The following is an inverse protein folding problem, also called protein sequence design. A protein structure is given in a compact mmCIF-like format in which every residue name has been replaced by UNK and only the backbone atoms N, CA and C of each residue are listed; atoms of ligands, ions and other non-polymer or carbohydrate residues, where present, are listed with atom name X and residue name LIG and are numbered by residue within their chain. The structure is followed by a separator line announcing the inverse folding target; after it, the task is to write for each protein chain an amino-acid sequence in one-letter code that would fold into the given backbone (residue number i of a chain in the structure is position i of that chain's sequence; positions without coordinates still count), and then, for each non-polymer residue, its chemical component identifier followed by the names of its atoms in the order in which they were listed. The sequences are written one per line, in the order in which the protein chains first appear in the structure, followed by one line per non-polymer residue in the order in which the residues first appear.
data_IF_340662537215
#
_entry.id   IF_340662537215
#
_cell.length_a   1.000
_cell.length_b   1.000
_cell.length_c   1.000
_cell.angle_alpha   90.00
_cell.angle_beta   90.00
_cell.angle_gamma   90.00
#
_symmetry.space_group_name_H-M   'P 1'
#
loop_
_entity.id
_entity.type
_entity.pdbx_description
1 polymer ?
#
# COMPACT_ATOMS: atom_id res chain seq x y z
N UNK A 1 14.04 -1.36 14.29
CA UNK A 1 13.23 -1.95 13.69
C UNK A 1 11.95 -2.63 14.00
N UNK A 2 10.62 -2.34 14.06
CA UNK A 2 9.90 -3.13 14.99
C UNK A 2 9.16 -4.22 14.24
N UNK A 3 9.55 -5.36 14.09
CA UNK A 3 8.78 -6.80 13.52
C UNK A 3 7.43 -6.59 13.56
N UNK A 4 6.68 -6.14 14.89
CA UNK A 4 5.33 -6.22 14.87
C UNK A 4 4.70 -5.35 13.67
N UNK A 5 5.25 -4.42 13.58
CA UNK A 5 4.37 -3.15 12.96
C UNK A 5 4.41 -3.33 11.23
N UNK A 6 6.23 -4.51 10.95
CA UNK A 6 5.91 -4.97 9.65
C UNK A 6 5.26 -6.21 9.56
N UNK A 7 4.60 -6.69 10.60
CA UNK A 7 4.17 -7.86 10.43
C UNK A 7 2.44 -7.18 10.14
N UNK A 8 2.02 -6.56 10.87
CA UNK A 8 1.02 -5.27 10.96
C UNK A 8 0.41 -4.90 9.84
N UNK A 9 1.53 -4.43 9.10
CA UNK A 9 1.64 -3.70 7.78
C UNK A 9 1.23 -4.45 6.80
N UNK A 10 2.17 -5.43 6.73
CA UNK A 10 1.68 -6.71 5.66
C UNK A 10 0.69 -7.37 5.70
N UNK A 11 -0.16 -7.53 6.98
CA UNK A 11 -0.91 -7.95 6.68
C UNK A 11 -2.60 -7.18 6.21
N UNK A 12 -2.33 -6.05 6.28
CA UNK A 12 -3.03 -4.88 6.20
C UNK A 12 -2.89 -5.04 4.65
N UNK A 13 -1.46 -4.61 4.11
CA UNK A 13 -1.09 -4.75 2.28
C UNK A 13 -2.24 -5.85 1.36
N UNK A 14 -2.06 -7.15 2.55
CA UNK A 14 -2.46 -8.25 2.04
C UNK A 14 -4.12 -8.50 2.28
N UNK A 15 -4.95 -7.93 3.23
CA UNK A 15 -6.28 -7.59 3.08
C UNK A 15 -6.61 -6.50 2.14
N UNK A 16 -6.20 -5.36 2.16
CA UNK A 16 -6.51 -4.49 1.24
C UNK A 16 -6.18 -4.58 0.23
N UNK A 17 -5.48 -5.81 -0.48
CA UNK A 17 -5.26 -6.21 -1.72
C UNK A 17 -6.26 -6.60 -1.77
N UNK A 18 -6.71 -7.96 -1.45
CA UNK A 18 -8.03 -9.33 -1.75
C UNK A 18 -9.03 -8.09 -2.27
N UNK A 19 -9.34 -6.32 -1.70
CA UNK A 19 -10.51 -5.90 -2.62
C UNK A 19 -9.61 -5.02 -3.96
N UNK A 20 -8.61 -5.22 -3.45
CA UNK A 20 -7.98 -4.74 -4.93
C UNK A 20 -8.28 -5.50 -6.15
N UNK A 21 -8.37 -6.54 -5.69
CA UNK A 21 -8.49 -7.84 -6.70
C UNK A 21 -9.82 -7.87 -7.27
N UNK A 22 -10.36 -7.71 -6.66
CA UNK A 22 -12.26 -7.62 -6.98
C UNK A 22 -12.37 -6.33 -7.34
N UNK A 23 -12.06 -5.40 -6.96
CA UNK A 23 -12.33 -4.51 -8.27
C UNK A 23 -11.61 -4.38 -9.53
N UNK A 24 -10.73 -5.17 -9.56
CA UNK A 24 -9.80 -5.37 -10.76
C UNK A 24 -10.57 -6.29 -11.78
N UNK A 25 -10.75 -7.45 -10.81
CA UNK A 25 -11.60 -8.62 -11.30
C UNK A 25 -12.86 -8.03 -12.28
N UNK A 26 -13.86 -7.48 -11.58
CA UNK A 26 -14.82 -7.21 -12.13
C UNK A 26 -14.63 -5.66 -13.14
N UNK A 27 -13.61 -5.73 -14.13
CA UNK A 27 -12.91 -4.97 -14.88
C UNK A 27 -12.56 -5.27 -16.37
N UNK A 28 -11.66 -6.54 -15.57
CA UNK A 28 -11.24 -7.03 -16.81
C UNK A 28 -11.73 -8.45 -17.40
N UNK A 29 -13.05 -8.50 -16.83
CA UNK A 29 -14.13 -9.26 -17.46
C UNK A 29 -13.92 -10.68 -16.78
N UNK A 30 -13.35 -10.84 -15.40
CA UNK A 30 -13.56 -12.24 -14.45
C UNK A 30 -12.22 -12.65 -13.91
N UNK A 31 -11.89 -13.96 -13.88
CA UNK A 31 -10.64 -14.58 -13.05
C UNK A 31 -10.07 -15.61 -14.65
N UNK A 32 -10.68 -15.75 -14.96
CA UNK A 32 -10.50 -16.44 -16.43
C UNK A 32 -9.68 -15.83 -17.19
N UNK A 33 -8.33 -16.12 -17.37
CA UNK A 33 -7.30 -15.24 -18.18
C UNK A 33 -7.05 -14.25 -17.73
N UNK A 34 -6.82 -14.06 -16.39
CA UNK A 34 -6.25 -12.76 -16.00
C UNK A 34 -5.97 -13.11 -14.52
N UNK A 35 -5.44 -14.67 -14.38
CA UNK A 35 -5.04 -14.99 -13.02
C UNK A 35 -3.68 -14.54 -12.83
N UNK A 36 -2.83 -14.38 -13.49
CA UNK A 36 -1.65 -14.04 -12.88
C UNK A 36 -1.06 -12.17 -12.72
N UNK A 37 -2.58 -11.87 -13.78
CA UNK A 37 -2.40 -10.19 -13.49
C UNK A 37 -2.86 -10.14 -12.11
N UNK A 38 -3.82 -10.84 -11.57
CA UNK A 38 -4.67 -10.01 -10.96
C UNK A 38 -3.96 -10.88 -9.42
N UNK A 39 -3.08 -12.31 -9.45
CA UNK A 39 -2.36 -12.85 -8.22
C UNK A 39 -1.11 -11.82 -8.35
N UNK A 40 -0.44 -11.07 -9.41
CA UNK A 40 0.34 -10.24 -9.50
C UNK A 40 0.00 -8.77 -8.55
N UNK A 41 -1.18 -8.20 -9.20
CA UNK A 41 -1.38 -7.25 -8.34
C UNK A 41 -1.66 -7.30 -7.01
N UNK A 42 -2.30 -8.44 -6.47
CA UNK A 42 -2.50 -8.87 -4.83
C UNK A 42 -1.02 -9.13 -4.18
N UNK A 43 0.01 -9.74 -4.75
CA UNK A 43 1.15 -9.77 -4.48
C UNK A 43 2.21 -7.91 -4.47
N UNK A 44 1.69 -7.35 -5.40
CA UNK A 44 1.91 -5.96 -5.47
C UNK A 44 1.89 -5.11 -4.05
N UNK A 45 0.65 -5.38 -3.54
CA UNK A 45 -0.27 -4.90 -2.47
C UNK A 45 0.71 -5.43 -1.15
N UNK A 46 0.91 -6.96 -1.18
CA UNK A 46 1.47 -7.52 0.29
C UNK A 46 2.97 -6.71 -0.23
N UNK A 47 3.55 -6.43 -0.93
CA UNK A 47 5.41 -5.68 -0.74
C UNK A 47 5.11 -4.73 -0.27
N UNK A 48 3.60 -3.78 -0.68
CA UNK A 48 4.03 -2.18 -0.10
C UNK A 48 3.59 -2.57 0.98
N UNK A 49 2.88 -2.97 1.57
CA UNK A 49 2.33 -3.32 2.86
C UNK A 49 4.00 -3.68 4.14
N UNK A 50 5.26 -4.47 3.45
CA UNK A 50 6.33 -4.67 3.79
C UNK A 50 7.31 -3.47 3.76
N UNK A 51 7.25 -2.79 2.36
CA UNK A 51 8.33 -1.87 2.48
C UNK A 51 7.56 -0.52 3.41
N UNK A 52 6.14 -0.40 3.48
CA UNK A 52 5.78 0.74 4.65
C UNK A 52 5.75 0.05 6.26
N UNK A 53 6.00 -1.24 6.18
CA UNK A 53 6.12 -1.36 7.83
C UNK A 53 7.65 -1.32 7.92
N UNK A 54 8.56 -1.43 7.56
CA UNK A 54 10.20 -1.07 7.28
C UNK A 54 10.33 0.22 7.52
N UNK A 55 9.55 1.03 6.72
CA UNK A 55 9.65 2.73 6.23
C UNK A 55 9.46 3.19 8.04
N UNK A 56 9.15 2.72 9.05
CA UNK A 56 8.76 3.70 9.89
C UNK A 56 9.37 4.11 10.92
N UNK A 57 10.88 4.29 10.46
CA UNK A 57 11.72 5.05 10.89
C UNK A 57 11.92 6.42 10.43
N UNK A 58 11.82 6.41 9.18
CA UNK A 58 11.87 7.33 8.17
C UNK A 58 11.03 8.96 8.88
N UNK A 59 11.55 10.01 9.21
CA UNK A 59 11.42 10.82 9.30
C UNK A 59 11.39 12.31 8.14
N UNK A 60 10.23 12.84 7.79
CA UNK A 60 10.31 13.92 6.60
C UNK A 60 10.63 14.71 6.98
N UNK A 61 9.42 14.90 8.23
CA UNK A 61 9.59 16.36 8.52
C UNK A 61 9.42 16.34 10.12
N UNK A 62 10.66 17.10 10.84
CA UNK A 62 10.79 17.21 11.83
C UNK A 62 10.31 17.47 12.87
N UNK A 63 9.57 18.65 12.71
CA UNK A 63 8.75 19.65 13.73
C UNK A 63 7.40 20.47 13.37
N UNK A 64 6.38 20.18 14.40
CA UNK A 64 5.20 20.76 14.14
C UNK A 64 3.90 19.53 15.24
N UNK A 65 3.30 20.69 15.35
CA UNK A 65 2.76 19.76 16.34
C UNK A 65 1.57 18.46 15.98
N UNK A 66 1.38 18.33 14.30
CA UNK A 66 0.88 17.46 13.70
C UNK A 66 1.97 16.36 12.63
N UNK A 67 3.29 17.03 12.85
CA UNK A 67 4.25 16.57 11.90
C UNK A 67 4.37 14.79 12.13
N UNK A 68 4.31 14.28 12.89
CA UNK A 68 3.90 12.88 12.94
C UNK A 68 2.77 12.13 12.00
N UNK A 69 1.69 13.13 11.84
CA UNK A 69 0.49 12.65 11.05
C UNK A 69 1.12 12.60 9.54
N UNK A 70 1.35 14.07 9.29
CA UNK A 70 1.85 14.00 7.96
C UNK A 70 3.00 13.78 7.35
N UNK A 71 3.66 12.97 8.52
CA UNK A 71 4.60 11.71 7.74
C UNK A 71 4.62 10.86 7.73
N UNK A 72 3.98 10.41 8.30
CA UNK A 72 2.73 8.69 7.90
C UNK A 72 1.97 8.65 6.69
N UNK A 73 1.24 10.52 6.59
CA UNK A 73 0.70 10.32 5.49
C UNK A 73 1.57 10.57 4.34
N UNK A 74 2.65 10.91 4.16
CA UNK A 74 3.54 11.32 3.12
C UNK A 74 4.16 10.28 3.08
N UNK A 75 4.82 9.63 4.05
CA UNK A 75 5.36 8.18 3.57
C UNK A 75 4.63 7.36 3.09
N UNK A 76 3.17 7.05 3.44
CA UNK A 76 2.25 5.92 2.51
C UNK A 76 2.07 6.48 1.39
N UNK A 77 1.85 7.48 0.91
CA UNK A 77 1.97 8.27 -0.10
C UNK A 77 2.75 7.72 -0.88
N UNK A 78 4.27 8.56 -0.96
CA UNK A 78 5.25 8.09 -1.69
C UNK A 78 5.55 6.32 -1.57
N UNK A 79 5.42 5.90 -0.69
CA UNK A 79 6.08 4.27 -1.19
C UNK A 79 4.49 3.92 -1.42
N UNK A 80 3.36 3.86 -1.58
CA UNK A 80 2.38 3.54 -2.04
C UNK A 80 2.68 4.28 -3.29
N UNK A 81 2.47 4.96 -4.04
CA UNK A 81 2.70 5.89 -5.33
C UNK A 81 3.79 4.93 -5.93
N UNK A 82 5.23 4.32 -5.44
CA UNK A 82 6.04 3.81 -5.54
C UNK A 82 5.59 2.96 -6.30
N UNK A 83 5.18 2.03 -5.15
CA UNK A 83 5.01 0.28 -5.67
C UNK A 83 3.78 0.61 -6.86
N UNK A 84 2.96 1.15 -6.71
CA UNK A 84 2.02 1.06 -7.65
C UNK A 84 2.19 1.65 -8.80
N UNK A 85 3.40 2.43 -9.40
CA UNK A 85 3.58 3.04 -10.74
C UNK A 85 3.98 1.69 -10.97
N UNK A 86 5.07 1.23 -10.39
CA UNK A 86 5.84 -0.15 -11.04
C UNK A 86 5.25 -1.04 -11.96
N UNK A 87 3.49 -1.60 -10.95
CA UNK A 87 2.89 -2.24 -11.91
C UNK A 87 1.63 -1.10 -12.79
N UNK A 88 1.72 0.01 -12.54
CA UNK A 88 0.60 0.61 -13.71
C UNK A 88 1.82 0.97 -14.93
N UNK A 89 3.14 0.91 -14.96
CA UNK A 89 4.17 0.85 -15.87
C UNK A 89 3.85 -0.10 -17.00
N UNK A 90 3.20 -1.35 -15.96
CA UNK A 90 3.41 -2.44 -16.13
C UNK A 90 2.07 -2.97 -17.27
N UNK A 91 0.98 -2.04 -17.06
CA UNK A 91 -0.19 -2.26 -17.63
C UNK A 91 -0.43 -1.20 -18.96
N UNK A 92 0.56 -0.78 -19.14
CA UNK A 92 0.54 0.18 -20.49
C UNK A 92 -0.18 1.65 -19.96
N UNK A 93 -0.22 1.75 -18.65
CA UNK A 93 -0.89 2.68 -18.58
C UNK A 93 -2.84 3.37 -18.52
N UNK A 94 -2.98 2.25 -18.57
CA UNK A 94 -4.26 1.69 -18.15
C UNK A 94 -5.55 1.50 -17.19
N UNK A 95 -4.60 0.92 -16.05
CA UNK A 95 -4.96 0.72 -15.49
C UNK A 95 -4.99 2.05 -14.01
N UNK A 96 -5.72 3.03 -14.30
CA UNK A 96 -5.87 4.08 -13.26
C UNK A 96 -6.46 4.10 -12.05
N UNK A 97 -7.22 3.29 -12.18
CA UNK A 97 -8.42 2.92 -10.89
C UNK A 97 -6.87 2.32 -9.56
N UNK A 98 -5.85 0.70 -10.12
CA UNK A 98 -5.63 0.39 -9.32
C UNK A 98 -5.04 1.32 -8.91
N UNK A 99 -4.10 1.93 -9.76
CA UNK A 99 -3.03 3.01 -9.39
C UNK A 99 -3.07 4.02 -8.38
N UNK A 100 -4.38 4.47 -8.61
CA UNK A 100 -5.12 5.46 -7.70
C UNK A 100 -4.97 4.90 -5.86
N UNK A 101 -5.75 3.52 -5.95
CA UNK A 101 -6.27 2.63 -4.93
C UNK A 101 -4.76 2.73 -4.55
N UNK A 102 -3.46 1.98 -4.64
CA UNK A 102 -2.29 1.91 -4.23
C UNK A 102 -1.87 3.00 -3.54
N UNK A 103 -2.12 4.59 -3.84
CA UNK A 103 -1.72 5.88 -3.30
C UNK A 103 -2.54 6.05 -1.87
N UNK A 104 -3.80 5.50 -2.11
CA UNK A 104 -4.89 5.55 -0.90
C UNK A 104 -4.50 4.30 0.27
N UNK A 105 -4.48 3.09 -0.09
CA UNK A 105 -3.83 2.15 0.90
C UNK A 105 -2.75 2.28 1.19
N UNK A 106 -1.77 2.75 0.49
CA UNK A 106 -0.13 3.20 1.17
C UNK A 106 -0.26 4.11 2.29
N UNK A 107 -1.45 4.86 2.09
CA UNK A 107 -1.47 6.17 3.40
C UNK A 107 -2.65 5.44 4.25
N UNK A 108 -3.25 4.44 4.42
CA UNK A 108 -4.14 3.95 5.37
C UNK A 108 -3.57 2.34 5.99
N UNK A 109 -2.23 2.01 5.11
CA UNK A 109 -1.32 1.27 5.98
C UNK A 109 -0.23 1.70 6.94
N UNK A 110 -0.07 2.97 6.42
CA UNK A 110 1.32 3.13 7.40
C UNK A 110 0.47 4.46 8.51
N UNK A 111 -0.77 5.14 8.63
CA UNK A 111 -1.38 5.27 9.66
C UNK A 111 -1.77 4.38 10.51
N UNK A 112 -2.65 3.00 10.19
CA UNK A 112 -2.75 2.60 11.44
C UNK A 112 -2.17 1.79 11.79
N UNK A 113 -0.68 1.31 11.12
CA UNK A 113 0.62 0.87 11.46
C UNK A 113 0.99 1.75 12.33
N UNK A 114 1.23 2.89 12.25
CA UNK A 114 1.64 4.17 13.12
C UNK A 114 0.87 4.43 14.19
N UNK A 115 -0.16 4.06 13.89
CA UNK A 115 -1.23 4.30 15.03
C UNK A 115 -1.38 3.32 16.50
N UNK A 116 -1.19 2.15 15.75
CA UNK A 116 -1.22 0.75 17.00
C UNK A 116 0.05 0.99 17.50
N UNK A 117 1.15 0.88 16.63
CA UNK A 117 2.44 0.81 17.02
C UNK A 117 2.89 1.43 18.62
N UNK A 118 1.85 3.04 18.65
CA UNK A 118 1.83 3.74 19.45
C UNK A 118 0.74 3.42 21.14
N UNK A 119 0.29 2.29 20.38
CA UNK A 119 -0.31 1.91 21.80
C UNK A 119 -0.01 0.48 22.27
N UNK A 120 0.93 -0.30 21.65
CA UNK A 120 1.53 -1.49 21.91
C UNK A 120 2.96 -0.67 22.89
#
# INVERSE_FOLDING_TARGET
MNTKRIGLATILGAVLGIFCILGASGRVGGWVGNEILLIGLWYNRVIMGIIIGLAGEVILIKEGKYAKWINSVLRGAILGLLVSLQFFLSTELLDWPTFLAGILYGIIIDILSTLITQRS
#
